data_IF_067203406882
#
_entry.id   IF_067203406882
#
_cell.length_a   1.000
_cell.length_b   1.000
_cell.length_c   1.000
_cell.angle_alpha   90.00
_cell.angle_beta   90.00
_cell.angle_gamma   90.00
#
_symmetry.space_group_name_H-M   'P 1'
#
loop_
_entity.id
_entity.type
_entity.pdbx_description
1 polymer ?
#
# COMPACT_ATOMS: atom_id res chain seq x y z
N UNK A 1 11.25 10.53 -9.75
CA UNK A 1 10.69 11.88 -9.40
C UNK A 1 9.29 12.03 -8.68
N UNK A 2 8.24 11.60 -9.27
CA UNK A 2 6.94 11.47 -8.37
C UNK A 2 7.14 10.84 -7.24
N UNK A 3 7.44 9.22 -7.43
CA UNK A 3 7.27 8.67 -6.15
C UNK A 3 8.67 9.53 -5.06
N UNK A 4 9.93 9.35 -5.37
CA UNK A 4 10.77 10.04 -5.12
C UNK A 4 10.25 11.69 -3.97
N UNK A 5 9.71 12.27 -4.61
CA UNK A 5 8.87 13.47 -4.19
C UNK A 5 7.89 12.88 -2.98
N UNK A 6 7.10 12.20 -3.02
CA UNK A 6 6.00 11.57 -1.85
C UNK A 6 7.24 11.06 -0.70
N UNK A 7 8.11 10.34 -1.36
CA UNK A 7 9.29 9.95 -0.20
C UNK A 7 9.63 10.55 1.00
N UNK A 8 9.99 12.07 -0.14
CA UNK A 8 11.16 12.78 0.93
C UNK A 8 10.36 14.13 1.17
N UNK A 9 8.81 14.68 0.94
CA UNK A 9 8.49 15.87 1.09
C UNK A 9 7.01 15.13 2.05
N UNK A 10 6.67 13.81 1.33
CA UNK A 10 5.21 13.86 2.63
C UNK A 10 5.75 12.86 3.89
N UNK A 11 6.67 11.74 3.46
CA UNK A 11 7.25 10.70 4.15
C UNK A 11 8.45 11.32 4.83
N UNK A 12 9.32 12.04 5.04
CA UNK A 12 10.68 12.50 5.14
C UNK A 12 11.72 11.45 5.35
N UNK A 13 11.56 10.81 4.09
CA UNK A 13 12.58 9.67 3.55
C UNK A 13 13.98 10.27 3.60
N UNK A 14 15.15 9.85 3.29
CA UNK A 14 15.99 10.05 2.56
C UNK A 14 16.55 10.30 1.03
N UNK A 15 15.85 8.72 1.15
CA UNK A 15 16.10 8.13 -0.66
C UNK A 15 14.98 7.44 -0.83
N UNK A 16 15.08 7.13 -1.91
CA UNK A 16 14.21 5.63 -2.62
C UNK A 16 15.24 4.79 -3.14
N UNK A 17 15.09 3.44 -3.12
CA UNK A 17 15.62 2.90 -3.40
C UNK A 17 14.56 1.60 -4.14
N UNK A 18 14.97 1.26 -5.22
CA UNK A 18 14.47 0.72 -6.51
C UNK A 18 14.97 -0.93 -7.11
N UNK A 19 13.90 -2.09 -6.01
CA UNK A 19 14.59 -3.19 -6.32
C UNK A 19 14.24 -3.54 -8.09
N UNK A 20 15.23 -4.53 -8.11
CA UNK A 20 15.22 -5.19 -9.84
C UNK A 20 14.10 -5.26 -10.76
N UNK A 21 12.73 -5.63 -9.96
CA UNK A 21 11.54 -5.74 -10.40
C UNK A 21 10.85 -4.12 -10.49
N UNK A 22 11.05 -3.86 -9.64
CA UNK A 22 10.80 -2.08 -9.97
C UNK A 22 11.42 -1.56 -10.96
N UNK A 23 12.61 -1.57 -11.34
CA UNK A 23 13.39 -1.07 -12.04
C UNK A 23 12.94 -1.65 -13.71
N UNK A 24 12.25 -2.87 -13.76
CA UNK A 24 11.90 -3.47 -14.70
C UNK A 24 10.48 -2.83 -15.43
N UNK A 25 9.71 -2.77 -14.62
CA UNK A 25 8.24 -2.13 -15.03
C UNK A 25 8.30 -0.61 -14.43
N UNK A 26 9.32 0.29 -14.02
CA UNK A 26 9.58 1.03 -14.76
C UNK A 26 9.97 1.39 -16.47
N UNK A 27 10.51 0.67 -16.90
CA UNK A 27 10.75 0.75 -18.01
C UNK A 27 9.64 0.46 -18.68
N UNK A 28 8.93 -0.69 -18.30
CA UNK A 28 7.72 -1.24 -19.18
C UNK A 28 6.20 0.43 -19.34
N UNK A 29 6.49 0.98 -18.22
CA UNK A 29 5.77 2.02 -17.92
C UNK A 29 6.05 3.12 -18.77
N UNK A 30 7.24 3.29 -18.78
CA UNK A 30 8.09 4.26 -19.72
C UNK A 30 7.50 3.87 -21.89
N UNK A 31 7.74 2.55 -21.77
CA UNK A 31 7.87 2.35 -23.26
C UNK A 31 6.26 2.30 -23.53
N UNK A 32 5.07 1.84 -22.54
CA UNK A 32 3.71 1.91 -22.50
C UNK A 32 3.39 3.34 -22.58
N UNK A 33 3.87 4.48 -22.17
CA UNK A 33 3.54 5.87 -22.14
C UNK A 33 2.50 6.10 -20.78
N UNK A 34 3.03 5.60 -20.18
CA UNK A 34 2.01 5.78 -18.92
C UNK A 34 2.72 6.55 -17.44
N UNK A 35 3.93 7.06 -18.29
CA UNK A 35 4.82 8.08 -17.05
C UNK A 35 4.22 8.91 -16.87
N UNK A 36 3.03 9.72 -17.18
CA UNK A 36 2.13 11.14 -17.23
C UNK A 36 0.96 10.80 -15.86
N UNK A 37 0.68 9.60 -15.51
CA UNK A 37 -0.33 9.07 -14.56
C UNK A 37 0.20 9.17 -13.27
N UNK A 38 -1.07 10.17 -12.41
CA UNK A 38 -0.85 10.16 -11.08
C UNK A 38 -0.17 8.51 -10.78
N UNK A 39 0.21 9.00 -9.08
CA UNK A 39 0.90 7.71 -8.35
C UNK A 39 0.32 7.46 -7.17
N UNK A 40 -0.52 6.29 -6.74
CA UNK A 40 -0.96 6.05 -5.54
C UNK A 40 -0.31 4.41 -4.81
N UNK A 41 0.46 5.15 -3.72
CA UNK A 41 2.20 4.41 -3.36
C UNK A 41 1.38 3.50 -2.16
N UNK A 42 1.94 2.43 -2.57
CA UNK A 42 0.90 1.40 -1.44
C UNK A 42 2.25 1.09 -0.56
N UNK A 43 2.18 1.36 0.57
CA UNK A 43 2.70 1.34 2.18
C UNK A 43 2.08 0.63 3.66
N UNK A 44 3.02 0.31 4.00
CA UNK A 44 2.71 0.05 5.44
C UNK A 44 1.89 1.31 6.41
N UNK A 45 0.63 1.66 6.76
CA UNK A 45 -0.36 2.47 7.59
C UNK A 45 0.39 3.08 9.03
N UNK A 46 1.11 1.96 9.50
CA UNK A 46 1.77 2.25 10.98
C UNK A 46 2.76 3.37 11.06
N UNK A 47 3.07 3.64 9.84
CA UNK A 47 4.84 4.68 9.70
C UNK A 47 4.35 5.12 8.89
N UNK A 48 5.79 6.32 9.18
CA UNK A 48 5.79 6.93 7.79
C UNK A 48 7.03 6.56 7.10
N UNK A 49 7.75 5.66 7.09
CA UNK A 49 8.58 4.73 6.96
C UNK A 49 7.45 3.45 6.00
N UNK A 50 8.54 2.46 4.85
CA UNK A 50 7.94 1.11 5.38
C UNK A 50 7.79 0.17 6.02
N UNK A 51 8.59 0.56 7.04
CA UNK A 51 9.05 -0.21 8.27
C UNK A 51 7.57 0.17 9.37
N UNK A 52 7.21 -0.72 9.78
CA UNK A 52 5.65 -0.64 10.72
C UNK A 52 6.21 -0.45 12.27
N UNK A 53 7.56 -0.97 12.13
CA UNK A 53 7.66 -0.80 13.62
C UNK A 53 8.60 0.87 14.23
N UNK A 54 8.59 1.70 12.85
CA UNK A 54 8.69 2.85 13.02
C UNK A 54 8.05 3.87 13.33
N UNK A 55 7.83 3.81 14.59
CA UNK A 55 6.88 5.36 15.49
C UNK A 55 6.79 6.65 15.42
N UNK A 56 6.03 7.01 15.54
CA UNK A 56 6.55 8.44 15.59
C UNK A 56 6.62 9.08 14.15
N UNK A 57 7.89 10.37 14.16
CA UNK A 57 8.45 10.70 13.40
C UNK A 57 9.95 10.51 13.00
N UNK A 58 10.15 8.84 12.50
CA UNK A 58 11.48 8.16 11.93
C UNK A 58 11.68 9.40 11.10
N UNK A 59 13.43 9.27 11.08
CA UNK A 59 14.33 10.23 10.31
C UNK A 59 15.55 9.19 9.74
N UNK A 60 16.05 9.65 8.63
CA UNK A 60 17.07 8.81 8.34
C UNK A 60 17.25 7.56 7.77
N UNK A 61 15.99 7.44 7.27
CA UNK A 61 15.60 6.26 6.56
C UNK A 61 14.87 6.17 4.45
N UNK A 62 14.87 4.70 4.25
CA UNK A 62 14.91 4.62 2.81
C UNK A 62 13.55 4.02 2.76
N UNK A 63 12.78 4.72 1.55
CA UNK A 63 11.87 3.77 1.07
C UNK A 63 11.91 2.86 -0.62
N UNK A 64 12.42 1.46 0.25
CA UNK A 64 12.38 0.63 -0.90
C UNK A 64 11.35 0.32 -1.72
N UNK A 65 10.90 1.12 -3.21
CA UNK A 65 9.96 -0.14 -4.20
C UNK A 65 10.70 -1.46 -4.26
N UNK A 66 9.10 -2.68 -4.54
CA UNK A 66 9.59 -3.87 -4.91
C UNK A 66 9.08 -3.92 -6.19
N UNK A 67 7.99 -3.43 -6.55
CA UNK A 67 7.33 -3.35 -7.96
C UNK A 67 6.36 -2.16 -8.12
N UNK A 68 5.80 -2.11 -9.14
CA UNK A 68 5.10 -1.22 -9.73
C UNK A 68 3.96 -1.91 -10.84
N UNK A 69 2.68 -1.61 -9.92
CA UNK A 69 1.03 -1.83 -10.57
C UNK A 69 0.89 -0.55 -11.71
N UNK A 70 0.40 -1.51 -12.93
CA UNK A 70 -0.53 -0.28 -13.80
C UNK A 70 -1.72 -0.59 -13.85
N UNK A 71 -2.50 0.18 -12.71
CA UNK A 71 -3.79 0.67 -12.87
C UNK A 71 -4.53 1.07 -13.95
N UNK A 72 -4.45 0.85 -15.43
CA UNK A 72 -4.55 1.14 -16.32
C UNK A 72 -6.49 1.84 -16.77
N UNK A 73 -7.03 1.09 -16.26
CA UNK A 73 -8.14 1.61 -16.17
C UNK A 73 -8.88 2.62 -15.20
N UNK A 74 -8.03 2.55 -14.25
CA UNK A 74 -8.17 3.66 -13.25
C UNK A 74 -7.34 4.62 -13.62
N UNK A 75 -6.27 4.40 -14.25
CA UNK A 75 -5.56 5.96 -14.46
C UNK A 75 -4.59 6.20 -13.13
N UNK A 76 -3.99 5.34 -12.60
CA UNK A 76 -2.76 5.55 -12.26
C UNK A 76 -1.73 4.27 -11.90
N UNK A 77 -0.33 4.54 -10.95
CA UNK A 77 0.90 3.68 -10.99
C UNK A 77 0.49 3.15 -9.23
N UNK A 78 0.80 2.07 -8.86
CA UNK A 78 0.96 1.48 -7.19
C UNK A 78 2.15 1.25 -7.50
N UNK A 79 3.15 2.06 -6.86
CA UNK A 79 4.22 1.67 -6.41
C UNK A 79 4.15 0.75 -5.19
N UNK A 80 4.85 -0.26 -4.87
CA UNK A 80 4.42 -1.36 -3.23
C UNK A 80 5.86 -1.42 -3.12
N UNK A 81 6.13 -0.98 -1.64
CA UNK A 81 7.19 -0.67 -0.41
C UNK A 81 7.16 -1.53 0.03
N UNK A 82 6.08 -2.36 0.26
CA UNK A 82 6.19 -3.82 1.28
C UNK A 82 5.18 -4.86 0.73
N UNK A 83 5.24 -5.96 1.78
CA UNK A 83 3.70 -6.92 1.28
C UNK A 83 2.54 -6.30 1.94
N UNK A 84 1.87 -5.80 0.96
CA UNK A 84 0.31 -5.83 1.04
C UNK A 84 -0.65 -6.47 1.06
N UNK A 85 -1.68 -6.82 1.99
CA UNK A 85 -2.18 -7.85 2.14
C UNK A 85 -3.80 -7.70 1.51
N UNK A 86 -3.91 -8.28 -0.24
CA UNK A 86 -5.06 -7.89 -0.92
C UNK A 86 -6.28 -8.62 -0.30
N UNK A 87 -5.61 -9.49 0.34
CA UNK A 87 -7.46 -10.60 0.57
C UNK A 87 -6.94 -11.38 2.13
N UNK A 88 -7.30 -10.45 3.22
CA UNK A 88 -7.46 -10.68 4.21
C UNK A 88 -8.20 -11.88 4.85
N UNK A 89 -7.34 -12.95 5.96
CA UNK A 89 -8.03 -13.91 6.41
C UNK A 89 -9.09 -13.95 7.47
N UNK A 90 -10.02 -14.98 7.93
CA UNK A 90 -10.69 -14.30 8.62
C UNK A 90 -9.85 -15.26 10.59
N UNK A 91 -10.58 -14.34 11.41
CA UNK A 91 -9.87 -14.80 12.84
C UNK A 91 -9.65 -15.74 13.05
N UNK A 92 -8.83 -16.22 14.01
CA UNK A 92 -8.69 -17.86 14.79
C UNK A 92 -10.90 -18.06 15.57
N UNK A 93 -11.52 -17.21 15.94
CA UNK A 93 -12.81 -16.95 16.27
C UNK A 93 -13.20 -15.45 15.48
N UNK A 94 -14.21 -16.47 14.14
CA UNK A 94 -14.91 -15.35 12.95
C UNK A 94 -16.12 -14.83 13.94
N UNK A 95 -16.58 -13.21 13.99
CA UNK A 95 -17.41 -12.76 14.52
C UNK A 95 -18.82 -13.61 13.90
N UNK A 96 -18.71 -14.19 12.59
CA UNK A 96 -19.96 -15.35 11.67
C UNK A 96 -20.34 -15.86 12.84
N UNK A 97 -19.67 -16.26 14.02
CA UNK A 97 -20.35 -17.19 15.17
C UNK A 97 -21.23 -17.04 15.97
N UNK A 98 -21.12 -15.54 16.15
CA UNK A 98 -21.61 -14.54 17.32
C UNK A 98 -22.79 -13.98 16.40
N UNK A 99 -22.55 -14.03 15.13
CA UNK A 99 -24.35 -13.48 14.24
C UNK A 99 -25.53 -14.38 13.80
N UNK A 100 -26.20 -13.52 14.64
CA UNK A 100 -27.69 -13.78 14.78
C UNK A 100 -28.90 -13.45 14.80
N UNK A 101 -29.98 -13.73 14.76
CA UNK A 101 -31.33 -12.91 14.48
C UNK A 101 -32.65 -13.52 14.95
N UNK A 102 -33.08 -12.61 16.35
CA UNK A 102 -34.08 -13.40 16.95
C UNK A 102 -35.30 -13.36 16.50
N UNK A 103 -36.24 -13.98 16.68
CA UNK A 103 -37.76 -14.24 16.49
C UNK A 103 -38.56 -12.59 16.26
N UNK A 104 -38.33 -11.65 16.78
CA UNK A 104 -38.50 -10.03 16.16
C UNK A 104 -37.79 -9.56 15.67
N UNK A 105 -36.87 -10.35 14.33
CA UNK A 105 -36.04 -9.85 13.64
C UNK A 105 -34.33 -8.75 13.45
N UNK A 106 -34.68 -8.73 15.41
CA UNK A 106 -33.46 -8.04 16.00
C UNK A 106 -32.14 -9.02 15.58
N UNK A 107 -30.94 -8.42 15.01
CA UNK A 107 -29.94 -8.37 14.25
C UNK A 107 -28.60 -8.54 15.89
N UNK A 108 -27.80 -9.67 16.10
CA UNK A 108 -27.29 -9.32 17.44
C UNK A 108 -25.84 -9.92 16.73
N UNK A 109 -24.70 -9.53 17.33
CA UNK A 109 -23.21 -9.55 16.76
C UNK A 109 -22.26 -9.08 15.39
N UNK A 110 -23.42 -8.32 14.70
CA UNK A 110 -23.25 -7.79 13.72
C UNK A 110 -21.97 -6.33 13.99
N UNK A 111 -22.38 -5.66 14.91
CA UNK A 111 -21.81 -4.48 15.34
C UNK A 111 -20.75 -4.31 16.69
#
# INVERSE_FOLDING_TARGET
KKIERIATEVYGASHVDFLPQAKKDLKIINEFGYNNLPICVAKTQNSLSDNPQLLGRPKDFLVTVREIIISAGAGFLVPLTGNIMRMPGLPRNPAAEGIDIDDAGNITGLS
#
